data_IF_326249253476
#
_entry.id   IF_326249253476
#
_cell.length_a   1.000
_cell.length_b   1.000
_cell.length_c   1.000
_cell.angle_alpha   90.00
_cell.angle_beta   90.00
_cell.angle_gamma   90.00
#
_symmetry.space_group_name_H-M   'P 1'
#
loop_
_entity.id
_entity.type
_entity.pdbx_description
1 polymer ?
#
# COMPACT_ATOMS: atom_id res chain seq x y z
N UNK A 1 27.09 4.45 21.04
CA UNK A 1 26.11 4.53 21.89
C UNK A 1 24.55 3.90 22.09
N UNK A 2 24.17 3.11 21.11
CA UNK A 2 22.51 2.93 20.93
C UNK A 2 22.19 3.07 22.03
N UNK A 3 21.18 4.24 21.72
CA UNK A 3 20.36 4.69 22.45
C UNK A 3 19.20 3.69 22.80
N UNK A 4 18.88 3.12 23.71
CA UNK A 4 18.19 1.85 24.08
C UNK A 4 16.34 2.37 24.18
N UNK A 5 15.83 1.77 23.02
CA UNK A 5 14.66 2.22 22.73
C UNK A 5 13.59 1.90 23.76
N UNK A 6 13.40 3.08 24.65
CA UNK A 6 11.59 2.27 24.95
C UNK A 6 10.95 1.22 24.85
N UNK A 7 10.79 0.27 25.93
CA UNK A 7 9.79 -0.88 25.53
C UNK A 7 8.59 -0.46 25.25
N UNK A 8 8.14 1.01 25.67
CA UNK A 8 6.78 1.63 24.67
C UNK A 8 6.99 2.01 23.39
N UNK A 9 8.04 2.45 23.56
CA UNK A 9 8.03 2.89 21.88
C UNK A 9 8.37 1.80 21.00
N UNK A 10 8.98 0.73 20.96
CA UNK A 10 9.24 -0.68 20.47
C UNK A 10 7.50 -1.08 19.95
N UNK A 11 6.87 -1.41 21.67
CA UNK A 11 5.70 -1.90 21.36
C UNK A 11 4.47 -0.46 20.84
N UNK A 12 4.44 0.57 20.48
CA UNK A 12 4.04 1.66 19.18
C UNK A 12 4.94 1.04 18.35
N UNK A 13 5.33 1.31 17.92
CA UNK A 13 6.20 0.65 16.46
C UNK A 13 5.66 -0.56 15.88
N UNK A 14 5.17 -1.73 16.58
CA UNK A 14 4.69 -2.98 16.07
C UNK A 14 3.08 -3.00 16.53
N UNK A 15 2.57 -1.82 16.72
CA UNK A 15 0.96 -1.64 16.42
C UNK A 15 0.99 -1.18 15.47
N UNK A 16 2.08 0.06 15.22
CA UNK A 16 1.41 0.60 13.65
C UNK A 16 2.45 -0.24 12.86
N UNK A 17 2.72 -0.81 12.68
CA UNK A 17 3.57 -1.87 11.32
C UNK A 17 1.86 -2.77 11.43
N UNK A 18 1.23 -3.74 12.50
CA UNK A 18 0.52 -3.74 12.28
C UNK A 18 -0.79 -3.30 11.50
N UNK A 19 -0.99 -1.99 12.10
CA UNK A 19 -1.83 -1.24 11.20
C UNK A 19 -1.58 -1.16 9.74
N UNK A 20 -0.11 -0.99 9.26
CA UNK A 20 0.62 -0.52 8.28
C UNK A 20 0.08 -2.03 7.20
N UNK A 21 0.21 -3.24 7.78
CA UNK A 21 0.17 -4.22 6.99
C UNK A 21 -1.51 -4.30 6.99
N UNK A 22 -2.32 -4.07 7.70
CA UNK A 22 -3.89 -4.07 7.74
C UNK A 22 -4.45 -3.20 6.59
N UNK A 23 -4.08 -1.57 6.56
CA UNK A 23 -4.59 -1.08 5.67
C UNK A 23 -4.27 -1.24 4.25
N UNK A 24 -2.95 -1.70 3.72
CA UNK A 24 -2.74 -1.82 2.34
C UNK A 24 -3.89 -3.28 2.00
N UNK A 25 -4.26 -4.44 2.66
CA UNK A 25 -5.00 -5.20 2.77
C UNK A 25 -6.77 -5.06 2.07
N UNK A 26 -6.63 -4.04 3.32
CA UNK A 26 -8.37 -3.71 3.09
C UNK A 26 -8.54 -2.35 2.09
N UNK A 27 -7.82 -1.92 1.50
CA UNK A 27 -7.76 -1.13 0.47
C UNK A 27 -7.68 -1.69 -0.58
N UNK A 28 -7.15 -2.51 -0.98
CA UNK A 28 -7.05 -3.50 -1.98
C UNK A 28 -8.18 -3.86 -2.19
N UNK A 29 -8.63 -4.58 -1.10
CA UNK A 29 -10.10 -5.38 -1.10
C UNK A 29 -11.28 -4.57 -1.47
N UNK A 30 -11.44 -2.95 -0.82
CA UNK A 30 -12.47 -2.40 -1.41
C UNK A 30 -12.68 -1.91 -2.74
N UNK A 31 -11.77 -2.01 -3.31
CA UNK A 31 -11.99 -2.09 -5.25
C UNK A 31 -12.09 -3.50 -5.93
N UNK A 32 -10.93 -3.78 -5.51
CA UNK A 32 -10.50 -4.93 -6.85
C UNK A 32 -11.50 -6.19 -6.49
N UNK A 33 -12.34 -6.53 -5.40
CA UNK A 33 -13.70 -7.24 -5.04
C UNK A 33 -14.68 -6.57 -6.35
N UNK A 34 -14.60 -4.82 -6.98
CA UNK A 34 -15.72 -5.08 -7.58
C UNK A 34 -15.42 -4.46 -9.01
N UNK A 35 -14.34 -4.85 -9.69
CA UNK A 35 -13.50 -4.73 -10.74
C UNK A 35 -14.53 -5.09 -11.82
N UNK A 36 -15.35 -6.16 -11.84
CA UNK A 36 -16.73 -6.33 -13.10
C UNK A 36 -17.60 -5.02 -13.10
N UNK A 37 -18.27 -4.82 -12.22
CA UNK A 37 -18.85 -3.32 -11.83
C UNK A 37 -18.39 -2.27 -12.34
N UNK A 38 -17.23 -2.20 -11.94
CA UNK A 38 -16.31 -0.78 -12.48
C UNK A 38 -15.72 -0.95 -13.88
N UNK A 39 -15.67 -2.28 -14.55
CA UNK A 39 -15.86 -2.06 -15.63
C UNK A 39 -16.58 -1.50 -16.36
N UNK A 40 -18.07 -2.41 -16.10
CA UNK A 40 -19.05 -2.12 -16.36
C UNK A 40 -19.34 -0.67 -16.47
N UNK A 41 -19.60 0.20 -15.40
CA UNK A 41 -19.89 1.55 -14.88
C UNK A 41 -19.21 2.22 -16.14
N UNK A 42 -17.60 2.06 -16.22
CA UNK A 42 -17.23 2.34 -17.36
C UNK A 42 -16.67 2.00 -18.79
N UNK A 43 -18.42 1.61 -19.18
CA UNK A 43 -18.71 0.77 -20.31
C UNK A 43 -17.53 0.14 -20.87
N UNK A 44 -16.37 -0.46 -20.41
CA UNK A 44 -15.11 -0.72 -20.95
C UNK A 44 -15.50 -2.49 -21.49
N UNK A 45 -15.32 -2.69 -22.43
CA UNK A 45 -14.71 -4.28 -22.63
C UNK A 45 -13.75 -4.48 -21.53
N UNK A 46 -13.72 -6.02 -21.42
CA UNK A 46 -12.53 -7.00 -20.76
C UNK A 46 -10.74 -6.75 -21.07
N UNK A 47 -10.78 -6.61 -22.45
CA UNK A 47 -9.48 -6.08 -22.81
C UNK A 47 -8.94 -4.53 -22.83
N UNK A 48 -10.07 -4.02 -22.49
CA UNK A 48 -9.75 -2.72 -22.34
C UNK A 48 -9.50 -2.25 -20.81
N UNK A 49 -10.38 -2.93 -20.29
CA UNK A 49 -10.23 -3.01 -18.61
C UNK A 49 -8.85 -3.60 -18.24
N UNK A 50 -8.06 -4.62 -18.99
CA UNK A 50 -7.15 -5.17 -18.89
C UNK A 50 -5.82 -3.93 -18.92
N UNK A 51 -5.74 -3.33 -20.14
CA UNK A 51 -5.41 -1.82 -19.87
C UNK A 51 -5.34 -1.00 -19.01
N UNK A 52 -6.67 -0.52 -18.62
CA UNK A 52 -6.52 0.44 -17.12
C UNK A 52 -5.80 -0.42 -16.49
N UNK A 53 -5.83 -1.42 -16.05
CA UNK A 53 -5.58 -2.42 -14.68
C UNK A 53 -3.65 -2.50 -15.23
N UNK A 54 -3.00 -1.86 -16.38
CA UNK A 54 -1.77 -1.98 -16.63
C UNK A 54 -1.19 -0.88 -15.58
N UNK A 55 -1.64 0.39 -15.56
CA UNK A 55 -1.57 1.61 -14.58
C UNK A 55 -1.06 1.09 -13.15
N UNK A 56 -1.94 0.31 -12.59
CA UNK A 56 -1.79 -0.79 -11.08
C UNK A 56 0.03 -1.15 -11.42
N UNK A 57 0.27 -2.16 -12.21
CA UNK A 57 1.31 -2.42 -12.35
C UNK A 57 2.20 -2.04 -12.93
N UNK A 58 2.34 -0.62 -13.58
CA UNK A 58 3.19 0.31 -14.26
C UNK A 58 3.66 0.93 -12.47
N UNK A 59 2.62 1.22 -11.65
CA UNK A 59 2.52 2.17 -10.52
C UNK A 59 3.48 1.41 -9.51
N UNK A 60 3.11 -0.04 -9.19
CA UNK A 60 3.73 -0.73 -8.71
C UNK A 60 5.07 -0.81 -8.70
N UNK A 61 5.76 -1.33 -9.62
CA UNK A 61 6.42 -1.91 -10.39
C UNK A 61 7.78 -0.36 -9.96
N UNK A 62 7.18 0.46 -10.58
CA UNK A 62 7.71 2.10 -10.34
C UNK A 62 8.25 2.15 -8.77
N UNK A 63 7.21 1.77 -7.95
CA UNK A 63 7.18 2.12 -7.10
C UNK A 63 8.38 1.40 -6.02
N UNK A 64 8.21 -0.10 -5.96
CA UNK A 64 9.24 -1.20 -5.68
C UNK A 64 10.93 -0.68 -5.99
N UNK A 65 10.61 -0.60 -7.74
CA UNK A 65 12.21 -0.07 -7.72
C UNK A 65 12.79 1.05 -7.15
N UNK A 66 11.99 2.27 -6.98
CA UNK A 66 12.67 3.66 -6.33
C UNK A 66 12.70 3.24 -4.35
N UNK A 67 12.09 2.41 -4.22
CA UNK A 67 11.52 2.20 -2.46
C UNK A 67 12.98 1.97 -1.80
N UNK A 68 13.91 1.61 -2.26
CA UNK A 68 15.13 1.09 -1.84
C UNK A 68 16.26 2.77 -1.53
N UNK A 69 15.54 3.47 -2.51
CA UNK A 69 16.77 4.86 -2.63
C UNK A 69 16.14 5.34 -1.74
N UNK A 70 15.16 5.71 -1.67
CA UNK A 70 13.70 6.30 -1.18
C UNK A 70 13.73 6.41 0.72
N UNK A 71 14.09 4.73 1.38
CA UNK A 71 14.27 4.24 2.06
C UNK A 71 15.50 4.66 2.95
N UNK A 72 16.33 4.46 2.21
CA UNK A 72 18.25 4.70 2.75
C UNK A 72 18.28 6.23 2.73
N UNK A 73 17.52 7.27 1.71
CA UNK A 73 17.60 8.71 1.86
C UNK A 73 16.93 9.73 2.78
N UNK A 74 15.53 8.69 3.07
CA UNK A 74 14.60 9.67 3.92
C UNK A 74 13.77 8.68 5.04
N UNK A 75 14.77 7.29 5.49
CA UNK A 75 14.30 6.81 6.32
C UNK A 75 12.83 6.01 6.47
N UNK A 76 12.79 4.87 6.64
CA UNK A 76 11.16 4.14 6.47
C UNK A 76 10.09 4.30 7.35
N UNK A 77 10.22 5.41 8.65
CA UNK A 77 9.25 6.03 8.75
C UNK A 77 8.42 7.36 7.51
N UNK A 78 9.49 7.73 7.35
CA UNK A 78 9.24 8.96 6.43
C UNK A 78 8.66 8.58 5.14
N UNK A 79 9.14 7.78 4.46
CA UNK A 79 8.57 6.70 3.22
C UNK A 79 7.22 6.32 3.18
N UNK A 80 6.66 5.55 4.68
CA UNK A 80 5.64 4.97 4.84
C UNK A 80 4.84 6.04 4.88
N UNK A 81 4.98 7.11 6.23
CA UNK A 81 3.80 7.92 6.05
C UNK A 81 3.35 8.81 4.49
N UNK A 82 4.59 8.95 3.83
CA UNK A 82 4.22 9.86 2.40
C UNK A 82 3.39 8.62 1.06
N UNK A 83 3.74 7.65 1.65
CA UNK A 83 3.43 6.39 0.75
C UNK A 83 2.06 5.99 0.83
N UNK A 84 1.95 5.71 2.25
CA UNK A 84 -0.10 5.84 2.63
C UNK A 84 -0.71 7.13 2.69
N UNK A 85 -0.11 8.39 2.90
CA UNK A 85 -0.80 9.56 2.49
C UNK A 85 -1.02 9.40 0.86
N UNK A 86 -0.10 9.22 0.07
CA UNK A 86 -0.46 9.22 -1.45
C UNK A 86 -1.59 7.66 -1.72
N UNK A 87 -1.42 6.86 -1.28
CA UNK A 87 -2.08 5.61 -1.59
C UNK A 87 -3.74 6.13 -1.02
N UNK A 88 -3.63 6.94 0.17
CA UNK A 88 -5.16 7.54 0.28
C UNK A 88 -5.82 8.46 -0.93
N UNK A 89 -4.68 9.23 -2.06
CA UNK A 89 -4.71 10.01 -2.74
C UNK A 89 -5.16 9.53 -3.92
N UNK A 90 -4.40 8.48 -4.18
CA UNK A 90 -5.13 7.44 -5.06
C UNK A 90 -6.21 6.64 -5.08
N UNK A 91 -7.02 6.49 -4.27
CA UNK A 91 -8.78 5.97 -3.71
C UNK A 91 -8.96 7.25 -4.03
N UNK A 92 -9.00 8.61 -3.42
CA UNK A 92 -9.50 9.84 -3.83
C UNK A 92 -9.93 9.73 -5.41
N UNK A 93 -8.66 9.69 -6.49
CA UNK A 93 -8.79 9.77 -7.75
C UNK A 93 -9.78 8.81 -8.34
N UNK A 94 -9.23 7.24 -7.72
CA UNK A 94 -10.42 6.22 -8.30
C UNK A 94 -12.06 6.24 -7.91
N UNK A 95 -12.14 7.36 -6.48
CA UNK A 95 -13.01 7.43 -6.82
C UNK A 95 -14.04 8.74 -7.57
N UNK A 96 -13.02 9.62 -7.96
CA UNK A 96 -13.31 10.71 -9.18
C UNK A 96 -13.59 10.20 -10.52
N UNK A 97 -12.70 9.23 -10.67
CA UNK A 97 -12.52 8.79 -11.39
C UNK A 97 -14.32 7.71 -12.24
N UNK A 98 -14.55 6.98 -11.12
CA UNK A 98 -15.95 6.53 -11.45
C UNK A 98 -17.05 7.51 -11.27
N UNK A 99 -16.94 8.93 -10.57
CA UNK A 99 -18.10 9.82 -10.59
C UNK A 99 -17.97 10.72 -12.23
N UNK A 100 -16.83 10.63 -12.47
CA UNK A 100 -17.13 11.46 -14.08
C UNK A 100 -16.69 10.06 -15.04
N UNK A 101 -17.07 8.97 -14.82
CA UNK A 101 -16.89 7.62 -16.00
C UNK A 101 -15.89 7.80 -16.89
N UNK A 102 -14.81 8.45 -16.08
CA UNK A 102 -13.25 8.43 -16.89
C UNK A 102 -12.54 7.50 -16.37
N UNK A 103 -12.26 6.27 -17.98
CA UNK A 103 -11.40 5.26 -17.68
C UNK A 103 -9.91 5.41 -17.70
N UNK A 104 -9.64 6.96 -18.09
CA UNK A 104 -7.95 7.76 -18.02
C UNK A 104 -7.80 7.91 -16.98
N UNK A 105 -9.03 8.45 -16.20
CA UNK A 105 -8.36 8.80 -14.72
C UNK A 105 -8.48 7.80 -13.86
N UNK A 106 -9.01 6.78 -13.80
CA UNK A 106 -8.97 5.42 -13.33
C UNK A 106 -7.79 5.06 -13.22
N UNK A 107 -7.30 5.14 -14.54
CA UNK A 107 -5.98 4.26 -14.90
C UNK A 107 -4.73 5.02 -14.28
N UNK A 108 -4.83 6.44 -14.01
CA UNK A 108 -3.83 7.13 -13.20
C UNK A 108 -4.15 6.89 -12.03
N UNK A 109 -5.29 6.94 -11.21
CA UNK A 109 -5.64 6.25 -10.51
C UNK A 109 -5.15 5.25 -9.55
N UNK A 110 -5.43 4.08 -10.25
CA UNK A 110 -4.58 2.89 -10.11
C UNK A 110 -2.42 3.28 -9.95
N UNK A 111 -2.18 4.43 -11.26
CA UNK A 111 -0.60 4.26 -11.31
C UNK A 111 -0.35 4.71 -9.69
N UNK A 112 -0.87 5.85 -9.12
CA UNK A 112 -1.14 6.32 -8.15
C UNK A 112 -0.82 5.64 -6.70
N UNK A 113 -2.22 4.65 -6.83
CA UNK A 113 -2.14 3.55 -5.81
C UNK A 113 -1.55 2.80 -5.61
N UNK A 114 -0.95 1.97 -7.29
CA UNK A 114 0.20 1.15 -7.32
C UNK A 114 1.43 1.54 -6.78
N UNK A 115 2.02 3.03 -7.24
CA UNK A 115 3.19 3.57 -6.81
C UNK A 115 3.50 3.89 -5.62
N UNK A 116 2.22 3.92 -4.91
CA UNK A 116 2.41 4.36 -3.37
C UNK A 116 2.53 2.47 -2.69
N UNK A 117 1.50 1.60 -2.67
CA UNK A 117 1.51 0.48 -2.27
C UNK A 117 2.78 -0.16 -2.60
N UNK A 118 3.75 -0.74 -3.79
CA UNK A 118 4.65 -0.83 -4.30
C UNK A 118 6.13 -0.40 -3.26
N UNK A 119 5.77 1.21 -3.30
CA UNK A 119 6.79 1.80 -2.08
C UNK A 119 6.71 1.90 -0.71
N UNK A 120 5.06 1.43 -0.49
CA UNK A 120 4.82 1.12 1.49
C UNK A 120 5.44 -0.41 1.61
N UNK A 121 5.10 -0.97 0.62
CA UNK A 121 5.02 -2.51 1.28
C UNK A 121 6.29 -2.86 1.78
N UNK A 122 7.38 -2.30 1.12
CA UNK A 122 8.82 -2.45 0.86
C UNK A 122 9.72 -1.39 1.88
N UNK A 123 9.21 -0.29 2.11
CA UNK A 123 9.06 0.43 3.97
C UNK A 123 8.95 -0.22 4.65
N UNK A 124 7.29 -1.03 4.80
CA UNK A 124 6.87 -1.86 5.97
C UNK A 124 7.49 -2.79 6.42
N UNK A 125 8.32 -3.58 5.23
CA UNK A 125 9.12 -4.89 5.33
C UNK A 125 10.52 -4.51 6.07
N UNK A 126 10.61 -3.85 5.26
CA UNK A 126 12.01 -2.92 6.37
C UNK A 126 12.37 -2.87 7.38
N UNK A 127 10.75 -1.76 7.96
CA UNK A 127 10.30 -1.45 9.18
C UNK A 127 10.44 -2.30 10.20
N UNK A 128 9.57 -3.48 9.79
CA UNK A 128 9.12 -4.57 10.60
C UNK A 128 10.46 -5.32 11.00
N UNK A 129 11.51 -6.00 9.77
CA UNK A 129 12.55 -6.84 10.22
C UNK A 129 13.62 -6.14 11.26
N UNK A 130 13.61 -4.45 11.17
CA UNK A 130 13.84 -3.55 12.28
C UNK A 130 13.21 -4.15 13.62
N UNK A 131 12.26 -3.66 13.40
CA UNK A 131 11.20 -4.07 15.19
C UNK A 131 11.81 -5.65 15.41
N UNK A 132 11.19 -6.48 14.38
CA UNK A 132 11.67 -8.12 14.93
C UNK A 132 13.17 -8.31 15.77
N UNK A 133 14.14 -7.50 14.76
CA UNK A 133 15.13 -7.80 14.98
C UNK A 133 15.73 -6.95 16.78
N UNK A 134 15.25 -6.13 17.01
CA UNK A 134 14.95 -5.10 18.22
C UNK A 134 14.40 -5.76 19.20
N UNK A 135 12.97 -6.64 19.27
CA UNK A 135 12.66 -7.34 19.95
C UNK A 135 13.10 -8.73 20.32
N UNK A 136 14.08 -9.10 19.17
CA UNK A 136 14.54 -10.74 19.51
C UNK A 136 13.37 -11.71 19.49
N UNK A 137 12.70 -11.24 18.81
CA UNK A 137 11.46 -12.20 18.77
C UNK A 137 10.63 -12.14 16.71
N UNK A 138 10.31 -13.38 16.73
CA UNK A 138 9.29 -13.35 15.04
C UNK A 138 8.53 -13.15 15.32
N UNK A 139 7.82 -11.40 14.45
CA UNK A 139 7.18 -11.40 14.46
C UNK A 139 5.69 -10.44 12.98
N UNK A 140 7.52 -10.51 12.33
CA UNK A 140 6.65 -10.11 10.69
C UNK A 140 6.05 -11.13 10.09
N UNK A 141 6.06 -12.51 10.79
CA UNK A 141 4.64 -13.35 9.40
C UNK A 141 3.07 -12.86 10.17
N UNK A 142 3.31 -12.75 11.60
CA UNK A 142 1.89 -12.32 12.46
C UNK A 142 1.77 -11.27 11.77
N UNK A 143 2.62 -10.34 11.28
CA UNK A 143 2.62 -9.20 10.74
C UNK A 143 1.27 -8.69 9.21
N UNK A 144 1.94 -10.17 8.69
CA UNK A 144 1.60 -10.45 7.23
C UNK A 144 -0.05 -10.83 7.50
N UNK A 145 -0.35 -12.00 8.23
CA UNK A 145 -1.61 -12.10 8.95
C UNK A 145 -2.32 -11.10 8.75
N UNK A 146 -2.10 -10.19 9.46
CA UNK A 146 -2.82 -8.17 9.39
C UNK A 146 -3.29 -7.49 7.69
N UNK A 147 -2.24 -8.21 6.63
CA UNK A 147 -2.74 -8.08 5.46
C UNK A 147 -4.08 -8.78 5.21
N UNK A 148 -3.78 -10.19 5.75
CA UNK A 148 -4.98 -11.02 5.02
C UNK A 148 -6.30 -10.96 5.62
N UNK A 149 -6.17 -10.11 7.06
CA UNK A 149 -7.39 -9.31 8.17
C UNK A 149 -7.89 -8.38 7.06
N UNK A 150 -6.94 -7.42 7.11
CA UNK A 150 -7.60 -6.36 6.03
C UNK A 150 -7.99 -6.40 4.95
N UNK A 151 -7.33 -7.58 4.05
CA UNK A 151 -8.13 -8.12 2.84
C UNK A 151 -9.78 -9.16 3.45
N UNK A 152 -9.99 -9.69 4.20
CA UNK A 152 -11.12 -9.77 4.96
C UNK A 152 -12.01 -9.50 5.38
N UNK A 153 -11.55 -8.20 5.79
CA UNK A 153 -12.86 -6.96 6.78
C UNK A 153 -13.04 -6.27 5.11
N UNK A 154 -12.51 -5.77 4.48
CA UNK A 154 -12.11 -4.65 3.07
C UNK A 154 -13.43 -4.92 1.88
#
# INVERSE_FOLDING_TARGET
>A
MTAQTSRRALQLRLWALFMFFFIPGLLMASWATRTPAIRDLLALSTAEMGIVLFGLSIGSMSGILCSAWLVNRFGTRKVIRATMSCAVVGMLVLSAALWFTSAVLFAIGLAIFGASFGSAEVAINVEGAAVEREMNKTVLPMMHGFYSFGTLIG
#
